data_IF_445869831942
#
_entry.id   IF_445869831942
#
_cell.length_a   1.000
_cell.length_b   1.000
_cell.length_c   1.000
_cell.angle_alpha   90.00
_cell.angle_beta   90.00
_cell.angle_gamma   90.00
#
_symmetry.space_group_name_H-M   'P 1'
#
loop_
_entity.id
_entity.type
_entity.pdbx_description
1 polymer ?
#
# COMPACT_ATOMS: atom_id res chain seq x y z
N UNK A 1 24.94 -7.93 -1.03
CA UNK A 1 26.02 -6.82 -1.22
C UNK A 1 24.64 -5.97 -0.53
N UNK A 2 25.09 -4.87 -0.24
CA UNK A 2 24.04 -3.54 0.44
C UNK A 2 24.75 -1.99 0.39
N UNK A 3 23.27 -1.23 0.49
CA UNK A 3 23.60 0.08 -0.63
C UNK A 3 23.52 0.74 1.48
N UNK A 4 24.51 2.03 1.27
CA UNK A 4 24.09 2.76 2.43
C UNK A 4 22.92 3.96 2.21
N UNK A 5 21.98 3.60 3.66
CA UNK A 5 20.76 3.99 3.92
C UNK A 5 20.48 5.27 4.00
N UNK A 6 21.79 6.34 3.96
CA UNK A 6 21.82 7.54 4.16
C UNK A 6 22.68 8.39 2.96
N UNK A 7 23.50 7.29 2.50
CA UNK A 7 24.26 8.18 1.31
C UNK A 7 24.26 7.51 -0.25
N UNK A 8 23.11 6.27 -0.05
CA UNK A 8 23.20 5.11 -1.33
C UNK A 8 24.64 4.63 -1.78
N UNK A 9 25.72 4.97 -1.06
CA UNK A 9 27.01 4.47 -1.47
C UNK A 9 27.02 2.91 -1.40
N UNK A 10 27.78 2.38 -2.45
CA UNK A 10 28.10 0.55 -2.03
C UNK A 10 28.52 0.05 -0.88
N UNK A 11 28.23 -0.82 -0.12
CA UNK A 11 28.67 -1.15 1.28
C UNK A 11 29.02 -3.04 1.44
N UNK A 12 29.91 -3.13 1.83
CA UNK A 12 30.14 -4.89 1.94
C UNK A 12 29.01 -5.63 2.74
N UNK A 13 28.88 -6.36 2.57
CA UNK A 13 28.03 -6.85 3.99
C UNK A 13 28.28 -7.10 5.63
N UNK A 14 26.94 -6.93 6.26
CA UNK A 14 27.47 -6.99 7.69
C UNK A 14 28.22 -5.49 8.47
N UNK A 15 28.38 -4.43 7.83
CA UNK A 15 28.73 -3.18 7.95
C UNK A 15 28.01 -2.43 8.86
N UNK A 16 28.83 -1.96 9.89
CA UNK A 16 27.35 -1.24 11.11
C UNK A 16 27.26 0.23 10.83
N UNK A 17 28.50 0.38 10.21
CA UNK A 17 28.57 1.81 9.84
C UNK A 17 29.00 2.70 8.11
N UNK A 18 28.47 3.33 7.65
CA UNK A 18 28.60 3.94 6.46
C UNK A 18 30.16 4.37 6.38
N UNK A 19 31.19 4.16 6.02
CA UNK A 19 32.58 4.79 5.91
C UNK A 19 32.75 5.96 5.28
N UNK A 20 31.70 6.01 4.16
CA UNK A 20 31.53 7.45 3.63
C UNK A 20 30.66 8.68 4.02
N UNK A 21 29.65 8.22 4.70
CA UNK A 21 28.55 9.48 5.57
C UNK A 21 28.43 9.31 7.29
N UNK A 22 29.17 8.05 7.37
CA UNK A 22 29.11 7.46 8.72
C UNK A 22 27.54 7.53 9.69
N UNK A 23 26.66 7.34 9.13
CA UNK A 23 25.18 6.62 9.26
C UNK A 23 25.50 5.16 9.72
N UNK A 24 24.99 4.95 10.85
CA UNK A 24 24.45 3.82 11.38
C UNK A 24 23.67 2.92 10.15
N UNK A 25 24.58 2.02 10.09
CA UNK A 25 23.35 0.53 8.86
C UNK A 25 22.91 -0.52 9.81
N UNK A 26 21.46 -0.66 9.37
CA UNK A 26 20.75 -1.80 10.61
C UNK A 26 21.31 -3.02 10.41
N UNK A 27 21.40 -3.34 11.71
CA UNK A 27 22.11 -4.83 12.00
C UNK A 27 21.13 -5.86 11.39
N UNK A 28 21.71 -7.17 11.17
CA UNK A 28 20.74 -8.34 10.80
C UNK A 28 19.86 -8.25 11.67
N UNK A 29 19.88 -8.11 12.61
CA UNK A 29 18.65 -8.70 13.78
C UNK A 29 17.59 -7.73 13.89
N UNK A 30 17.77 -6.23 13.22
CA UNK A 30 16.47 -5.65 13.05
C UNK A 30 16.37 -5.33 11.65
N UNK A 31 16.98 -5.88 10.78
CA UNK A 31 16.13 -6.34 9.45
C UNK A 31 15.59 -7.73 8.83
N UNK A 32 15.83 -8.32 10.28
CA UNK A 32 14.51 -10.28 10.39
C UNK A 32 13.58 -9.59 11.25
N UNK A 33 13.76 -8.65 12.09
CA UNK A 33 12.40 -8.08 12.39
C UNK A 33 11.92 -7.28 11.36
N UNK A 34 12.22 -6.60 11.15
CA UNK A 34 11.34 -6.04 9.99
C UNK A 34 10.76 -6.60 8.49
N UNK A 35 11.43 -7.84 8.49
CA UNK A 35 10.66 -8.85 7.61
C UNK A 35 9.88 -9.76 8.18
N UNK A 36 9.88 -9.70 8.91
CA UNK A 36 8.42 -10.39 10.11
C UNK A 36 7.29 -9.65 9.47
N UNK A 37 7.72 -8.41 10.18
CA UNK A 37 6.26 -7.44 10.49
C UNK A 37 6.06 -7.33 8.99
N UNK A 38 6.86 -7.09 8.10
CA UNK A 38 6.22 -6.83 6.45
C UNK A 38 5.48 -8.05 6.40
N UNK A 39 6.07 -8.97 6.39
CA UNK A 39 4.91 -10.40 6.06
C UNK A 39 3.70 -10.77 6.86
N UNK A 40 3.97 -10.52 8.05
CA UNK A 40 2.17 -10.10 9.47
C UNK A 40 1.56 -8.96 8.22
N UNK A 41 2.04 -7.75 8.06
CA UNK A 41 0.81 -6.57 7.81
C UNK A 41 0.41 -7.22 6.19
N UNK A 42 1.63 -7.67 5.35
CA UNK A 42 0.86 -8.18 3.97
C UNK A 42 0.01 -9.14 3.94
N UNK A 43 0.06 -10.25 5.07
CA UNK A 43 -1.15 -11.67 5.52
C UNK A 43 -2.01 -10.66 6.07
N UNK A 44 -1.92 -9.49 6.78
CA UNK A 44 -3.22 -9.00 7.56
C UNK A 44 -3.70 -8.32 5.78
N UNK A 45 -3.39 -7.45 5.27
CA UNK A 45 -3.70 -7.15 3.85
C UNK A 45 -4.45 -8.00 2.90
N UNK A 46 -4.20 -8.90 2.81
CA UNK A 46 -4.42 -10.26 2.12
C UNK A 46 -5.95 -10.71 2.69
N UNK A 47 -6.40 -10.78 3.91
CA UNK A 47 -7.26 -11.56 4.64
C UNK A 47 -8.45 -10.34 4.22
N UNK A 48 -8.02 -9.39 4.82
CA UNK A 48 -8.51 -7.86 4.47
C UNK A 48 -9.42 -7.97 2.90
N UNK A 49 -8.46 -8.48 2.20
CA UNK A 49 -8.99 -8.10 0.48
C UNK A 49 -10.15 -9.05 0.42
N UNK A 50 -9.78 -10.68 0.60
CA UNK A 50 -10.55 -11.48 0.68
C UNK A 50 -11.76 -11.70 1.98
N UNK A 51 -12.09 -11.23 2.69
CA UNK A 51 -13.24 -10.31 3.59
C UNK A 51 -14.07 -9.45 2.65
N UNK A 52 -13.06 -8.57 1.93
CA UNK A 52 -13.83 -7.75 0.84
C UNK A 52 -14.43 -8.35 -0.03
N UNK A 53 -13.85 -9.31 -0.69
CA UNK A 53 -14.25 -10.01 -1.54
C UNK A 53 -15.47 -10.86 -1.81
N UNK A 54 -15.45 -11.59 -0.41
CA UNK A 54 -16.10 -12.45 -0.01
C UNK A 54 -17.84 -11.72 0.57
N UNK A 55 -18.00 -10.71 0.96
CA UNK A 55 -18.81 -9.81 1.10
C UNK A 55 -19.46 -9.06 -0.29
N UNK A 56 -18.34 -8.81 -1.36
CA UNK A 56 -19.23 -8.46 -2.62
C UNK A 56 -20.32 -9.71 -3.03
N UNK A 57 -19.68 -11.11 -3.07
CA UNK A 57 -20.56 -11.93 -3.54
C UNK A 57 -21.97 -12.63 -2.33
N UNK A 58 -21.89 -12.21 -1.43
CA UNK A 58 -22.63 -12.26 -0.22
C UNK A 58 -23.86 -11.33 -0.45
N UNK A 59 -23.34 -10.60 -0.87
CA UNK A 59 -24.79 -9.26 -1.33
C UNK A 59 -25.53 -9.71 -2.37
N UNK A 60 -27.08 -10.06 -1.50
CA UNK A 60 -28.24 -10.13 -2.10
C UNK A 60 -28.66 -9.61 -3.30
N UNK A 61 -29.20 -9.68 -4.55
CA UNK A 61 -29.52 -9.09 -5.52
C UNK A 61 -30.53 -7.98 -5.60
N UNK A 62 -31.55 -8.25 -4.59
CA UNK A 62 -32.06 -6.85 -3.97
C UNK A 62 -31.81 -5.79 -3.58
N UNK A 63 -30.45 -5.25 -3.35
CA UNK A 63 -29.71 -4.33 -3.39
C UNK A 63 -29.27 -3.26 -4.71
N UNK A 64 -29.14 -4.21 -5.75
CA UNK A 64 -28.85 -3.75 -7.57
C UNK A 64 -29.38 -2.86 -8.32
N UNK A 65 -30.95 -2.64 -7.67
CA UNK A 65 -32.06 -2.51 -8.24
C UNK A 65 -32.49 -0.88 -7.33
N UNK A 66 -32.09 -0.35 -6.99
CA UNK A 66 -31.78 0.69 -5.95
C UNK A 66 -31.39 1.64 -6.19
N UNK A 67 -29.76 1.54 -6.58
CA UNK A 67 -29.06 2.27 -6.97
C UNK A 67 -29.33 3.24 -8.66
N UNK A 68 -30.84 3.83 -8.17
CA UNK A 68 -30.97 5.00 -9.32
C UNK A 68 -30.10 5.70 -9.69
N UNK A 69 -29.56 5.69 -11.05
CA UNK A 69 -28.47 6.96 -11.20
C UNK A 69 -29.20 8.40 -10.88
N UNK A 70 -28.48 8.85 -10.16
CA UNK A 70 -29.54 10.52 -10.21
C UNK A 70 -28.93 11.30 -11.48
N UNK A 71 -29.71 11.76 -11.99
CA UNK A 71 -29.60 12.15 -13.76
C UNK A 71 -29.90 13.66 -13.47
N UNK A 72 -28.46 13.98 -12.89
CA UNK A 72 -28.48 15.92 -13.44
C UNK A 72 -28.83 16.04 -14.72
N UNK A 73 -29.74 16.69 -14.71
CA UNK A 73 -31.06 17.21 -15.56
C UNK A 73 -29.94 18.88 -15.95
N UNK A 74 -28.83 18.61 -16.55
CA UNK A 74 -28.41 19.38 -16.76
C UNK A 74 -29.16 19.72 -17.50
N UNK A 75 -29.50 21.74 -17.25
CA UNK A 75 -30.72 22.43 -17.61
C UNK A 75 -29.67 23.65 -18.19
N UNK A 76 -29.00 22.81 -18.90
CA UNK A 76 -28.19 24.21 -20.08
C UNK A 76 -29.01 24.79 -20.94
N UNK A 77 -30.17 25.66 -20.55
CA UNK A 77 -30.53 26.53 -20.85
C UNK A 77 -29.43 27.49 -22.01
N UNK A 78 -29.96 27.13 -22.98
CA UNK A 78 -30.03 27.63 -24.15
C UNK A 78 -29.96 29.08 -24.08
N UNK A 79 -29.16 29.70 -24.07
CA UNK A 79 -28.74 31.08 -24.64
C UNK A 79 -27.92 31.62 -25.82
N UNK A 80 -28.94 31.28 -26.80
CA UNK A 80 -28.12 31.68 -28.30
C UNK A 80 -28.35 33.29 -27.95
N UNK A 81 -27.46 34.30 -27.76
CA UNK A 81 -27.15 35.58 -28.71
C UNK A 81 -26.01 35.96 -27.94
#
# INVERSE_FOLDING_TARGET
MSYCIGCGQFLAQGMRFCRFCGSQQPNEQVIAMLQMEAQQIQALMFQQQQNMGQNMNQMPQAYMNQQQPMNYQNNGQQRQW
#
